data_IF_757664610626
#
_entry.id   IF_757664610626
#
_cell.length_a   1.000
_cell.length_b   1.000
_cell.length_c   1.000
_cell.angle_alpha   90.00
_cell.angle_beta   90.00
_cell.angle_gamma   90.00
#
_symmetry.space_group_name_H-M   'P 1'
#
loop_
_entity.id
_entity.type
_entity.pdbx_description
1 polymer ?
#
# COMPACT_ATOMS: atom_id res chain seq x y z
N UNK A 1 -2.09 -9.34 12.81
CA UNK A 1 -3.47 -9.11 12.21
C UNK A 1 -3.43 -9.30 10.29
N UNK A 2 -3.54 -9.46 9.62
CA UNK A 2 -3.20 -9.60 8.40
C UNK A 2 -4.00 -8.40 7.58
N UNK A 3 -2.62 -7.54 6.68
CA UNK A 3 -3.15 -6.60 5.97
C UNK A 3 -2.79 -7.01 4.83
N UNK A 4 -4.16 -6.47 3.48
CA UNK A 4 -3.92 -6.38 2.59
C UNK A 4 -3.47 -5.26 2.12
N UNK A 5 -2.19 -4.95 1.63
CA UNK A 5 -2.34 -3.19 0.76
C UNK A 5 -1.54 -3.80 -1.14
N UNK A 6 -1.98 -2.70 -1.54
CA UNK A 6 -1.90 -2.56 -2.31
C UNK A 6 -1.08 -1.03 -3.00
N UNK A 7 -0.46 -1.69 -4.05
CA UNK A 7 0.52 -0.59 -5.02
C UNK A 7 0.15 -0.48 -6.16
N UNK A 8 0.77 0.18 -7.02
CA UNK A 8 1.20 0.46 -8.72
C UNK A 8 2.26 -0.21 -8.84
N UNK A 9 1.98 -1.40 -9.68
CA UNK A 9 2.56 -2.40 -10.76
C UNK A 9 4.32 -1.82 -10.61
N UNK A 10 4.54 -0.62 -10.72
CA UNK A 10 6.12 0.09 -11.25
C UNK A 10 6.44 0.21 -10.19
N UNK A 11 6.30 0.18 -9.06
CA UNK A 11 6.78 -0.12 -7.48
C UNK A 11 6.75 -1.41 -6.84
N UNK A 12 6.40 -2.57 -7.50
CA UNK A 12 6.37 -3.81 -7.07
C UNK A 12 7.93 -4.34 -7.44
N UNK A 13 8.52 -3.67 -8.51
CA UNK A 13 10.05 -3.81 -9.17
C UNK A 13 10.79 -3.94 -7.66
N UNK A 14 10.50 -2.31 -7.17
CA UNK A 14 11.31 -2.15 -5.88
C UNK A 14 10.71 -2.73 -4.72
N UNK A 15 10.35 -4.15 -4.89
CA UNK A 15 10.34 -4.98 -3.26
C UNK A 15 9.94 -6.24 -4.01
N UNK A 16 11.12 -6.80 -4.41
CA UNK A 16 10.94 -8.48 -4.86
C UNK A 16 10.84 -9.48 -3.76
N UNK A 17 11.02 -8.78 -2.62
CA UNK A 17 11.00 -9.93 -1.39
C UNK A 17 9.62 -10.39 -1.22
N UNK A 18 8.78 -9.56 -1.45
CA UNK A 18 7.47 -9.68 -1.38
C UNK A 18 6.42 -10.16 -2.77
N UNK A 19 5.36 -11.05 -2.39
CA UNK A 19 4.93 -12.14 -3.33
C UNK A 19 3.57 -10.97 -3.42
N UNK A 20 3.58 -11.17 -4.82
CA UNK A 20 2.82 -9.53 -5.27
C UNK A 20 1.71 -10.40 -6.17
N UNK A 21 0.68 -10.46 -6.24
CA UNK A 21 -0.63 -10.46 -7.10
C UNK A 21 -1.21 -9.68 -7.37
N UNK A 22 -1.67 -10.10 -8.84
CA UNK A 22 -2.32 -9.14 -9.94
C UNK A 22 -3.52 -8.68 -8.84
N UNK A 23 -3.91 -7.21 -8.92
CA UNK A 23 -4.52 -6.31 -8.29
C UNK A 23 -6.45 -6.54 -9.21
N UNK A 24 -7.17 -7.29 -9.22
CA UNK A 24 -7.86 -7.07 -10.57
C UNK A 24 -9.75 -6.67 -10.22
N UNK A 25 -10.26 -6.06 -8.94
CA UNK A 25 -11.09 -6.21 -8.26
C UNK A 25 -11.67 -4.34 -8.80
N UNK A 26 -13.02 -4.98 -9.05
CA UNK A 26 -14.18 -3.95 -9.91
C UNK A 26 -13.75 -2.36 -9.30
N UNK A 27 -12.68 -1.99 -8.74
CA UNK A 27 -12.62 -0.53 -8.25
C UNK A 27 -11.55 -0.07 -9.80
N UNK A 28 -11.26 -1.05 -10.34
CA UNK A 28 -10.92 -0.53 -11.96
C UNK A 28 -11.43 0.37 -12.30
N UNK A 29 -12.87 0.61 -12.78
CA UNK A 29 -13.76 1.70 -13.24
C UNK A 29 -13.33 3.08 -11.88
N UNK A 30 -13.32 3.12 -11.14
CA UNK A 30 -12.63 4.45 -9.93
C UNK A 30 -11.48 4.80 -10.13
N UNK A 31 -10.41 4.39 -10.78
CA UNK A 31 -8.86 4.37 -10.55
C UNK A 31 -8.71 4.73 -11.89
N UNK A 32 -9.36 4.83 -12.59
CA UNK A 32 -8.86 5.30 -14.23
C UNK A 32 -7.86 5.81 -14.61
N UNK A 33 -7.93 6.87 -13.36
CA UNK A 33 -6.71 7.90 -13.50
C UNK A 33 -5.31 7.83 -13.41
N UNK A 34 -5.03 6.64 -12.60
CA UNK A 34 -3.42 6.23 -11.64
C UNK A 34 -2.73 5.36 -12.55
N UNK A 35 -3.64 4.97 -13.86
CA UNK A 35 -2.57 3.70 -13.96
C UNK A 35 -3.49 1.73 -13.91
N UNK A 36 -3.34 1.28 -15.32
CA UNK A 36 -4.20 0.19 -15.08
C UNK A 36 -3.76 -0.99 -14.73
N UNK A 37 -2.40 -1.05 -13.80
CA UNK A 37 -1.67 -2.26 -13.55
C UNK A 37 -1.31 -1.70 -11.98
N UNK A 38 -2.32 -2.80 -10.77
CA UNK A 38 -1.93 -2.66 -9.82
C UNK A 38 -1.83 -3.82 -9.11
N UNK A 39 -1.00 -4.33 -7.80
CA UNK A 39 -0.19 -4.96 -7.62
C UNK A 39 -0.63 -5.40 -6.00
N UNK A 40 -0.78 -6.68 -5.18
CA UNK A 40 -1.46 -6.70 -3.98
C UNK A 40 -0.68 -7.85 -3.37
N UNK A 41 -0.32 -7.08 -1.94
CA UNK A 41 0.36 -8.44 -1.16
C UNK A 41 -0.21 -8.44 0.32
N UNK A 42 -0.44 -9.50 0.62
CA UNK A 42 -1.15 -9.57 1.96
C UNK A 42 0.54 -9.73 2.67
N UNK A 43 0.72 -9.05 4.19
CA UNK A 43 1.60 -8.79 5.46
C UNK A 43 0.91 -9.17 6.47
N UNK A 44 1.78 -9.91 7.08
CA UNK A 44 1.07 -9.86 8.74
C UNK A 44 1.93 -8.75 9.12
N UNK A 45 1.17 -8.27 10.20
CA UNK A 45 1.74 -7.10 11.11
C UNK A 45 0.70 -6.89 12.57
N UNK A 46 1.24 -5.80 12.97
CA UNK A 46 0.22 -5.17 14.11
C UNK A 46 -0.62 -4.33 13.80
N UNK A 47 0.13 -3.70 12.90
CA UNK A 47 -0.30 -2.07 12.38
C UNK A 47 -0.43 -2.08 11.18
N UNK A 48 -0.79 -1.39 10.42
CA UNK A 48 -0.65 -1.44 8.55
C UNK A 48 1.03 -0.71 8.65
N UNK A 49 1.38 0.31 9.50
CA UNK A 49 2.21 0.87 9.54
C UNK A 49 3.90 0.31 9.87
N UNK A 50 3.50 -0.42 11.05
CA UNK A 50 4.26 -2.07 11.17
C UNK A 50 4.55 -2.94 10.09
N UNK A 51 3.47 -2.97 9.91
CA UNK A 51 4.06 -3.80 8.34
C UNK A 51 4.64 -3.30 7.39
N UNK A 52 4.55 -1.95 6.74
CA UNK A 52 5.21 -1.06 5.94
C UNK A 52 6.28 -0.63 6.20
N UNK A 53 6.88 -0.67 7.47
CA UNK A 53 8.08 -0.44 8.13
C UNK A 53 9.11 -1.78 8.10
N UNK A 54 8.35 -2.56 8.56
CA UNK A 54 9.11 -4.22 8.72
C UNK A 54 9.32 -4.51 7.44
N UNK A 55 8.65 -4.29 6.54
CA UNK A 55 8.94 -4.25 4.70
C UNK A 55 9.39 -3.15 4.30
N UNK A 56 9.89 -1.93 4.91
CA UNK A 56 10.39 -1.05 4.02
C UNK A 56 9.56 -0.77 2.80
N UNK A 57 8.39 -0.55 2.74
CA UNK A 57 7.59 0.06 1.88
C UNK A 57 7.18 1.20 1.94
N UNK A 58 7.47 1.95 1.39
CA UNK A 58 6.84 3.14 1.38
C UNK A 58 5.57 3.64 1.52
N UNK A 59 4.99 4.29 2.40
CA UNK A 59 3.52 4.47 2.58
C UNK A 59 3.11 5.63 1.37
N UNK A 60 3.73 6.29 0.60
CA UNK A 60 3.80 6.63 -0.61
C UNK A 60 3.61 6.16 -2.06
N UNK A 61 4.00 4.90 -1.77
CA UNK A 61 3.86 3.78 -3.04
C UNK A 61 2.34 2.97 -2.84
N UNK A 62 1.57 2.71 -1.99
CA UNK A 62 0.46 2.52 -1.03
C UNK A 62 -0.66 3.03 -2.01
N UNK A 63 -1.45 2.43 -2.59
CA UNK A 63 -2.17 3.13 -3.12
C UNK A 63 -3.80 2.76 -2.01
N UNK A 64 -3.56 1.78 -1.93
CA UNK A 64 -5.03 1.11 -0.82
C UNK A 64 -4.54 -0.03 -0.01
N UNK A 65 -5.05 -0.03 1.35
CA UNK A 65 -4.56 -1.02 2.11
C UNK A 65 -6.16 -1.24 2.32
N UNK A 66 -6.13 -2.88 3.56
CA UNK A 66 -7.66 -2.94 4.44
C UNK A 66 -6.82 -4.14 4.82
N UNK A 67 -7.35 -4.30 6.58
CA UNK A 67 -7.57 -5.16 6.92
C UNK A 67 -7.65 -6.76 6.89
N UNK A 68 -7.43 -8.01 6.51
CA UNK A 68 -8.00 -8.88 5.90
C UNK A 68 -9.08 -9.10 6.98
N UNK A 69 -9.61 -8.62 7.78
CA UNK A 69 -10.67 -8.29 9.16
C UNK A 69 -11.47 -7.88 8.45
N UNK A 70 -11.46 -6.52 7.75
CA UNK A 70 -12.23 -5.32 7.86
C UNK A 70 -12.54 -4.86 6.29
N UNK A 71 -13.87 -4.77 5.95
CA UNK A 71 -14.54 -4.30 4.81
C UNK A 71 -14.17 -2.92 3.91
N UNK A 72 -13.52 -3.13 3.19
CA UNK A 72 -13.24 -2.13 2.35
C UNK A 72 -13.50 -0.77 2.78
N UNK A 73 -12.55 -0.13 3.10
CA UNK A 73 -12.18 1.55 3.32
C UNK A 73 -11.40 2.42 3.00
N UNK A 74 -11.98 2.62 1.31
CA UNK A 74 -10.90 3.50 0.67
C UNK A 74 -10.52 4.83 1.31
N UNK A 75 -9.23 4.84 1.83
CA UNK A 75 -8.49 6.60 2.58
C UNK A 75 -7.37 6.50 1.77
N UNK A 76 -7.39 7.30 0.83
CA UNK A 76 -6.08 8.56 0.61
C UNK A 76 -5.46 8.27 2.06
N UNK A 77 -4.46 8.24 2.21
CA UNK A 77 -3.79 8.17 3.67
C UNK A 77 -3.93 10.17 3.77
N UNK A 78 -3.98 10.68 5.03
CA UNK A 78 -3.46 11.90 5.55
C UNK A 78 -2.00 12.35 4.87
N UNK A 79 -1.55 13.36 4.53
CA UNK A 79 0.09 13.56 4.63
C UNK A 79 0.64 13.39 6.06
N UNK A 80 0.67 12.48 6.24
CA UNK A 80 1.32 12.14 7.80
C UNK A 80 3.20 12.97 7.73
N UNK A 81 3.05 13.98 8.33
CA UNK A 81 4.45 14.56 8.41
C UNK A 81 5.30 13.58 9.09
N UNK A 82 6.36 12.78 7.80
CA UNK A 82 7.11 11.77 8.58
C UNK A 82 7.82 12.68 9.78
N UNK A 83 7.90 11.70 10.75
CA UNK A 83 8.85 11.96 11.69
C UNK A 83 10.56 12.71 10.90
N UNK A 84 10.63 12.13 10.09
CA UNK A 84 12.47 12.49 9.52
C UNK A 84 11.88 14.32 8.27
N UNK A 85 10.85 14.69 8.62
CA UNK A 85 10.37 15.98 7.77
C UNK A 85 11.42 17.31 8.74
N UNK A 86 11.92 16.34 10.01
CA UNK A 86 12.58 17.96 10.47
C UNK A 86 13.82 17.73 9.86
N UNK A 87 14.32 17.97 8.52
CA UNK A 87 15.65 18.83 8.47
C UNK A 87 15.37 19.18 7.30
N UNK A 88 15.37 20.47 6.45
CA UNK A 88 15.90 21.29 6.13
C UNK A 88 15.68 22.83 5.99
N UNK A 89 16.73 23.98 7.02
CA UNK A 89 16.45 25.22 6.64
C UNK A 89 16.74 26.07 5.42
#
# INVERSE_FOLDING_TARGET
MNFTIVILDEHVSAYPKMEWADWKDENRKQMISQGDHWSKTTLPGADIWDCLETNQIDPQHVVQWKPESDKLHQVSLPLHKHPFDSSKN
#
